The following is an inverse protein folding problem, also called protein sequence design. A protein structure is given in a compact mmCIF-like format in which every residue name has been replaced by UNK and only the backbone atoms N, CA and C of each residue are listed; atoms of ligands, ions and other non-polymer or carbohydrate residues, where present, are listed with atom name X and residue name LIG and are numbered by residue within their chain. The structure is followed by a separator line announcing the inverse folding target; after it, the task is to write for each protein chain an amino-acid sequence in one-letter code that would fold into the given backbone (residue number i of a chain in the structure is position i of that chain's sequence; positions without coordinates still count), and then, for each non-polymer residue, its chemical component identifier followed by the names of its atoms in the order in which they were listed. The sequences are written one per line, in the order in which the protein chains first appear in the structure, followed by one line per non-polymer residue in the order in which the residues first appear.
data_IF_831499630676
#
_entry.id   IF_831499630676
#
_cell.length_a   1.000
_cell.length_b   1.000
_cell.length_c   1.000
_cell.angle_alpha   90.00
_cell.angle_beta   90.00
_cell.angle_gamma   90.00
#
_symmetry.space_group_name_H-M   'P 1'
#
loop_
_entity.id
_entity.type
_entity.pdbx_description
1 polymer ?
#
# COMPACT_ATOMS: atom_id res chain seq x y z
N UNK A 1 32.16 -9.74 -3.68
CA UNK A 1 31.21 -8.22 -3.51
C UNK A 1 30.72 -8.07 -5.14
N UNK A 2 29.51 -9.06 -4.81
CA UNK A 2 28.40 -8.54 -5.90
C UNK A 2 27.44 -8.59 -5.33
N UNK A 3 27.53 -7.86 -3.50
CA UNK A 3 26.49 -8.24 -2.62
C UNK A 3 25.74 -7.23 -2.20
N UNK A 4 25.68 -6.08 -3.39
CA UNK A 4 25.12 -4.67 -2.93
C UNK A 4 24.24 -4.32 -4.07
N UNK A 5 22.69 -4.61 -3.77
CA UNK A 5 21.51 -4.12 -4.47
C UNK A 5 21.88 -2.75 -5.07
N UNK A 6 21.99 -1.88 -6.21
CA UNK A 6 21.55 -0.77 -6.41
C UNK A 6 19.98 -0.10 -6.32
N UNK A 7 20.41 1.02 -5.54
CA UNK A 7 19.31 1.91 -5.21
C UNK A 7 18.76 3.23 -5.87
N UNK A 8 17.72 3.06 -6.39
CA UNK A 8 17.28 4.04 -7.35
C UNK A 8 16.57 4.62 -6.93
N UNK A 9 16.01 6.24 -6.72
CA UNK A 9 14.60 6.76 -6.44
C UNK A 9 14.29 7.14 -7.42
N UNK A 10 12.97 7.10 -7.69
CA UNK A 10 11.90 7.55 -8.88
C UNK A 10 10.89 9.01 -8.22
N UNK A 11 10.51 9.53 -9.29
CA UNK A 11 9.65 10.95 -9.30
C UNK A 11 8.05 10.13 -8.93
N UNK A 12 7.93 9.09 -8.27
CA UNK A 12 6.77 8.55 -7.65
C UNK A 12 6.73 7.14 -8.49
N UNK A 13 5.88 6.71 -8.22
CA UNK A 13 5.06 4.55 -8.70
C UNK A 13 5.10 4.43 -10.29
N UNK A 14 4.86 5.49 -10.78
CA UNK A 14 4.36 5.36 -12.66
C UNK A 14 5.75 5.62 -12.90
N UNK A 15 7.09 6.05 -12.63
CA UNK A 15 8.28 6.13 -13.08
C UNK A 15 9.12 5.06 -12.79
N UNK A 16 8.77 4.44 -11.26
CA UNK A 16 9.46 3.06 -10.84
C UNK A 16 8.89 1.63 -12.00
N UNK A 17 7.23 2.09 -12.14
CA UNK A 17 6.91 0.99 -12.71
C UNK A 17 7.14 1.09 -14.56
N UNK A 18 7.48 2.40 -14.44
CA UNK A 18 8.57 2.16 -16.15
C UNK A 18 9.88 1.84 -15.98
N UNK A 19 10.47 2.11 -14.84
CA UNK A 19 11.86 1.34 -14.55
C UNK A 19 12.08 0.33 -14.45
N UNK A 20 10.94 -0.40 -13.88
CA UNK A 20 10.61 -2.20 -13.60
C UNK A 20 10.52 -3.05 -15.08
N UNK A 21 8.98 -2.18 -15.88
CA UNK A 21 9.01 -2.74 -17.76
C UNK A 21 9.82 -2.59 -18.51
N UNK A 22 10.60 -1.68 -18.17
CA UNK A 22 11.73 -1.29 -19.42
C UNK A 22 13.23 -2.29 -19.08
N UNK A 23 13.06 -2.55 -18.07
CA UNK A 23 14.13 -3.88 -17.44
C UNK A 23 15.55 -2.69 -17.01
N UNK A 24 15.13 -1.42 -16.69
CA UNK A 24 16.11 -0.53 -15.78
C UNK A 24 16.63 -1.09 -14.53
N UNK A 25 15.71 -1.62 -13.89
CA UNK A 25 15.27 -2.09 -12.28
C UNK A 25 14.79 -3.57 -12.98
N UNK A 26 15.37 -4.21 -11.73
CA UNK A 26 15.16 -5.60 -11.73
C UNK A 26 13.91 -5.89 -10.67
N UNK A 27 13.62 -5.08 -9.84
CA UNK A 27 12.52 -4.82 -8.70
C UNK A 27 12.32 -3.95 -8.41
N UNK A 28 10.89 -3.36 -7.92
CA UNK A 28 10.73 -2.09 -7.47
C UNK A 28 10.21 -2.47 -5.77
N UNK A 29 10.45 -1.49 -4.83
CA UNK A 29 9.77 -1.51 -3.40
C UNK A 29 8.78 -0.79 -3.38
N UNK A 30 7.60 -1.38 -3.31
CA UNK A 30 6.31 0.07 -2.95
C UNK A 30 5.63 -0.53 -1.70
N UNK A 31 4.57 0.21 -1.12
CA UNK A 31 3.46 -0.46 -0.44
C UNK A 31 2.20 -1.54 -1.15
N UNK A 32 2.04 -2.45 -0.67
CA UNK A 32 1.29 -3.62 -1.08
C UNK A 32 0.41 -3.37 -1.67
N UNK A 33 -0.86 -2.71 -1.00
CA UNK A 33 -2.10 -2.18 -1.23
C UNK A 33 -1.86 -1.32 -2.24
N UNK A 34 -0.74 0.26 -2.03
CA UNK A 34 -0.90 1.02 -3.24
C UNK A 34 0.02 0.59 -4.53
N UNK A 35 0.65 -0.01 -4.73
CA UNK A 35 1.23 -0.95 -5.98
C UNK A 35 0.66 -1.72 -6.76
N UNK A 36 -0.06 -2.63 -5.51
CA UNK A 36 -1.13 -3.61 -6.86
C UNK A 36 -2.11 -2.36 -7.34
N UNK A 37 -2.93 -1.37 -6.65
CA UNK A 37 -3.69 -0.46 -7.49
C UNK A 37 -3.25 0.39 -8.33
N UNK A 38 -1.98 1.15 -8.35
CA UNK A 38 -1.29 1.64 -9.39
C UNK A 38 -1.20 0.69 -10.59
N UNK A 39 -0.67 -0.20 -10.31
CA UNK A 39 -0.38 -2.00 -11.12
C UNK A 39 -1.57 -2.10 -12.28
N UNK A 40 -2.61 -1.67 -11.17
CA UNK A 40 -3.72 -2.01 -11.88
C UNK A 40 -4.48 -1.13 -12.40
N UNK A 41 -4.74 0.16 -12.40
CA UNK A 41 -4.81 1.63 -12.86
C UNK A 41 -4.03 1.68 -14.19
N UNK A 42 -2.54 1.04 -14.75
CA UNK A 42 -2.20 1.44 -15.50
C UNK A 42 -1.50 0.21 -16.68
N UNK A 43 -2.77 -0.75 -16.62
CA UNK A 43 -3.08 -2.04 -17.18
C UNK A 43 -1.71 -3.23 -17.21
N UNK A 44 -0.96 -2.96 -16.11
CA UNK A 44 0.08 -3.82 -15.83
C UNK A 44 0.56 -5.27 -14.69
N UNK A 45 -0.98 -5.60 -14.72
CA UNK A 45 -1.54 -6.60 -13.89
C UNK A 45 -0.56 -8.01 -14.56
N UNK A 46 -0.63 -7.75 -15.73
CA UNK A 46 -0.32 -8.88 -16.59
C UNK A 46 1.42 -9.04 -16.66
N UNK A 47 1.97 -8.00 -16.37
CA UNK A 47 3.50 -7.73 -16.92
C UNK A 47 3.74 -7.13 -15.13
N UNK A 48 3.72 -7.35 -14.09
CA UNK A 48 3.83 -7.09 -12.75
C UNK A 48 3.17 -8.21 -11.58
N UNK A 49 4.33 -8.47 -11.44
CA UNK A 49 3.80 -9.76 -10.03
C UNK A 49 4.07 -9.06 -8.16
N UNK A 50 3.45 -8.83 -7.59
CA UNK A 50 4.27 -8.83 -5.57
C UNK A 50 4.84 -10.00 -5.39
N UNK A 51 5.77 -9.89 -5.04
CA UNK A 51 6.84 -11.47 -4.47
C UNK A 51 6.05 -11.30 -2.86
N UNK A 52 5.69 -12.92 -2.23
CA UNK A 52 5.11 -13.25 -1.33
C UNK A 52 6.12 -12.71 0.24
N UNK A 53 6.62 -12.29 0.02
CA UNK A 53 7.77 -12.20 0.90
C UNK A 53 7.96 -10.70 0.85
N UNK A 54 7.11 -10.27 1.58
CA UNK A 54 7.31 -8.55 2.07
C UNK A 54 9.17 -8.77 3.08
N UNK A 55 9.42 -7.22 2.19
CA UNK A 55 10.68 -6.81 3.16
C UNK A 55 10.30 -6.35 4.17
N UNK A 56 9.25 -5.44 4.48
CA UNK A 56 9.06 -4.92 5.56
C UNK A 56 7.13 -5.23 6.09
N UNK A 57 7.15 -5.85 7.09
CA UNK A 57 5.57 -5.71 7.71
C UNK A 57 5.32 -4.64 8.81
N UNK A 58 5.10 -3.72 8.51
CA UNK A 58 4.78 -2.78 9.68
C UNK A 58 3.68 -2.76 10.10
N UNK A 59 3.22 -2.54 11.67
CA UNK A 59 2.27 -2.15 12.45
C UNK A 59 1.87 -0.81 12.26
N UNK A 60 0.43 -0.49 11.48
CA UNK A 60 -0.14 0.54 10.98
C UNK A 60 -0.56 1.34 12.73
N UNK A 61 -0.52 2.91 12.94
CA UNK A 61 -1.15 3.34 13.78
C UNK A 61 -1.64 4.30 13.53
N UNK A 62 -3.14 4.77 14.51
CA UNK A 62 -3.61 5.71 14.18
C UNK A 62 -3.05 6.85 15.51
N UNK A 63 -3.15 7.63 15.01
CA UNK A 63 -2.12 8.44 16.46
C UNK A 63 -2.43 9.91 16.61
N UNK A 64 -3.21 10.21 17.90
CA UNK A 64 -3.50 11.51 18.17
C UNK A 64 -2.59 12.43 18.99
N UNK A 65 -2.43 13.86 18.39
CA UNK A 65 -1.32 14.64 18.90
C UNK A 65 -1.53 14.97 20.56
N UNK A 66 -0.89 14.61 20.84
CA UNK A 66 -0.30 15.23 22.90
C UNK A 66 -1.37 16.32 22.92
N UNK A 67 -0.99 17.70 22.16
CA UNK A 67 -1.95 18.40 22.13
C UNK A 67 -3.19 18.58 21.61
N UNK A 68 -3.83 17.95 20.88
CA UNK A 68 -5.09 18.04 20.66
C UNK A 68 -6.25 17.78 21.51
N UNK A 69 -7.27 18.82 21.23
CA UNK A 69 -8.85 18.60 22.32
C UNK A 69 -9.11 16.90 22.01
N UNK A 70 -8.87 16.15 20.71
CA UNK A 70 -9.51 15.32 20.36
C UNK A 70 -8.88 13.91 21.01
N UNK A 71 -7.92 14.15 22.16
CA UNK A 71 -7.05 13.10 23.00
C UNK A 71 -7.62 12.15 23.42
N UNK A 72 -9.11 12.58 23.53
CA UNK A 72 -10.41 11.68 24.96
C UNK A 72 -10.64 10.74 24.12
N UNK A 73 -10.78 11.02 22.77
CA UNK A 73 -11.38 10.09 21.53
C UNK A 73 -10.37 8.89 21.41
N UNK A 74 -8.91 9.28 22.00
CA UNK A 74 -8.10 8.00 21.31
C UNK A 74 -8.36 6.66 22.16
N UNK A 75 -9.01 6.76 23.41
CA UNK A 75 -9.73 4.96 23.72
C UNK A 75 -10.69 4.30 22.91
N UNK A 76 -11.27 5.33 22.99
CA UNK A 76 -12.75 4.79 21.70
C UNK A 76 -12.20 4.14 20.50
N UNK A 77 -11.39 5.34 19.69
CA UNK A 77 -10.65 4.99 18.72
C UNK A 77 -10.19 3.84 18.51
N UNK A 78 -8.98 3.30 19.73
CA UNK A 78 -8.71 2.10 20.29
C UNK A 78 -9.43 0.78 20.06
N UNK A 79 -10.25 1.06 21.10
CA UNK A 79 -11.54 -0.21 20.73
C UNK A 79 -12.18 -0.55 19.13
N UNK A 80 -12.39 0.70 18.69
CA UNK A 80 -13.08 0.43 17.01
C UNK A 80 -12.16 -0.26 16.43
N UNK A 81 -10.86 -0.07 16.50
CA UNK A 81 -10.14 -0.60 15.89
C UNK A 81 -9.74 -2.08 16.06
N UNK A 82 -9.45 -2.24 17.36
CA UNK A 82 -9.55 -3.66 17.42
C UNK A 82 -11.01 -4.49 17.25
N UNK A 83 -11.77 -4.23 17.31
CA UNK A 83 -13.12 -4.43 17.15
C UNK A 83 -13.09 -4.72 15.61
N UNK A 84 -12.88 -3.71 14.36
CA UNK A 84 -12.42 -4.16 13.17
C UNK A 84 -11.54 -5.17 13.07
N UNK A 85 -10.49 -5.00 13.77
CA UNK A 85 -9.44 -5.93 13.18
C UNK A 85 -9.28 -7.44 13.77
N UNK A 86 -10.60 -7.67 14.35
CA UNK A 86 -10.16 -8.90 14.91
C UNK A 86 -11.95 -9.61 14.58
N UNK A 87 -12.84 -9.04 14.12
CA UNK A 87 -13.98 -9.54 13.55
C UNK A 87 -13.85 -9.72 11.97
N UNK A 88 -12.83 -9.84 11.33
CA UNK A 88 -12.78 -9.82 10.03
C UNK A 88 -13.34 -8.01 8.91
N UNK A 89 -14.33 -7.47 9.92
CA UNK A 89 -14.45 -6.30 9.03
C UNK A 89 -13.55 -5.16 8.60
N UNK A 90 -12.18 -5.77 9.11
CA UNK A 90 -11.29 -4.50 8.49
C UNK A 90 -10.74 -5.11 7.41
N UNK A 91 -10.87 -6.68 6.62
CA UNK A 91 -11.11 -7.17 5.60
C UNK A 91 -11.58 -6.89 4.36
N UNK A 92 -12.85 -6.78 5.18
CA UNK A 92 -14.04 -6.55 4.09
C UNK A 92 -13.98 -5.10 3.69
N UNK A 93 -13.39 -3.69 4.55
CA UNK A 93 -12.92 -2.43 4.08
C UNK A 93 -12.14 -2.36 3.43
N UNK A 94 -11.25 -3.28 2.84
CA UNK A 94 -10.13 -3.04 1.96
C UNK A 94 -10.16 -3.86 0.63
N UNK A 95 -11.26 -4.61 0.86
CA UNK A 95 -12.01 -5.31 -0.33
C UNK A 95 -12.70 -4.17 -1.07
N UNK A 96 -13.78 -3.51 -0.26
CA UNK A 96 -14.69 -2.46 -0.54
C UNK A 96 -13.58 -1.30 -1.39
N UNK A 97 -12.56 -0.99 -0.39
CA UNK A 97 -11.95 0.31 -0.99
C UNK A 97 -11.04 -0.03 -2.38
N UNK A 98 -10.81 -1.79 -2.57
CA UNK A 98 -9.67 -2.08 -3.53
C UNK A 98 -11.05 -1.46 -4.94
N UNK A 99 -12.21 -1.97 -4.39
CA UNK A 99 -13.69 -2.20 -5.43
C UNK A 99 -13.62 -1.08 -5.93
N UNK A 100 -13.71 -0.33 -4.97
CA UNK A 100 -14.48 1.04 -5.08
C UNK A 100 -13.13 2.35 -6.49
N UNK A 101 -12.35 1.80 -5.67
CA UNK A 101 -10.64 2.15 -6.68
C UNK A 101 -10.58 1.71 -8.00
N UNK A 102 -10.74 0.74 -7.96
CA UNK A 102 -11.09 -0.47 -9.32
C UNK A 102 -12.25 0.35 -10.31
N UNK A 103 -13.14 1.02 -9.69
CA UNK A 103 -14.41 1.24 -10.27
C UNK A 103 -14.37 2.70 -11.06
N UNK A 104 -13.38 3.62 -10.17
CA UNK A 104 -13.19 4.71 -10.57
C UNK A 104 -12.08 5.10 -11.54
N UNK A 105 -10.81 3.73 -11.41
CA UNK A 105 -10.32 4.05 -12.63
C UNK A 105 -10.53 3.79 -13.50
N UNK A 106 -11.93 2.47 -13.84
CA UNK A 106 -12.32 2.34 -15.40
C UNK A 106 -13.42 3.14 -15.98
N UNK A 107 -13.27 4.24 -15.29
CA UNK A 107 -14.35 5.35 -15.83
C UNK A 107 -13.36 6.77 -16.98
N UNK A 108 -12.28 6.22 -16.50
CA UNK A 108 -11.20 7.32 -16.92
C UNK A 108 -10.35 6.31 -18.36
#
# INVERSE_FOLDING_TARGET
MKDKLDVTRTDGIGEAFEALTSGKADYLIAGYYPGTAEAAKDGLKDKVVPLDQALLTAEMFVAFSKKSPCRSLASGFGEGITNLTTDGSFDEMIKDASSAWDKVQAKN
#
